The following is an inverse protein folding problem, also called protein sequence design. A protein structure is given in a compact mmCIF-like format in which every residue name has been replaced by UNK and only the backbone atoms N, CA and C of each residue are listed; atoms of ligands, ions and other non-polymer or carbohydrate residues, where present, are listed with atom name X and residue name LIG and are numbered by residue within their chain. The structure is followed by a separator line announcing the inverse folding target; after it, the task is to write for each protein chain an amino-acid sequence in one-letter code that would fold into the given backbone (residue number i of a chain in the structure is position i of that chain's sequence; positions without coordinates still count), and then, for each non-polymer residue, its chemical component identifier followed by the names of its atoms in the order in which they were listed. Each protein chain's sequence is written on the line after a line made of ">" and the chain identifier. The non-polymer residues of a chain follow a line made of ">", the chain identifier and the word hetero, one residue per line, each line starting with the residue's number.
data_IF_611651516323
#
_entry.id   IF_611651516323
#
_cell.length_a   1.000
_cell.length_b   1.000
_cell.length_c   1.000
_cell.angle_alpha   90.00
_cell.angle_beta   90.00
_cell.angle_gamma   90.00
#
_symmetry.space_group_name_H-M   'P 1'
#
loop_
_entity.id
_entity.type
_entity.pdbx_description
1 polymer ?
#
# COMPACT_ATOMS: atom_id res chain seq x y z
N UNK A 1 11.73 -78.38 45.63
CA UNK A 1 11.77 -76.71 45.52
C UNK A 1 12.35 -76.66 44.33
N UNK A 2 11.97 -75.82 43.45
CA UNK A 2 12.50 -75.55 41.65
C UNK A 2 12.06 -74.09 42.09
N UNK A 3 13.40 -73.54 41.63
CA UNK A 3 12.78 -71.85 41.35
C UNK A 3 12.84 -71.71 40.01
N UNK A 4 11.82 -70.91 39.54
CA UNK A 4 11.80 -70.66 38.46
C UNK A 4 12.62 -69.20 38.07
N UNK A 5 13.38 -68.89 37.20
CA UNK A 5 14.02 -68.13 36.94
C UNK A 5 13.17 -67.26 35.70
N UNK A 6 12.46 -66.32 35.57
CA UNK A 6 11.96 -65.13 34.86
C UNK A 6 12.69 -63.74 34.30
N UNK A 7 13.38 -64.75 32.97
CA UNK A 7 14.03 -63.50 32.61
C UNK A 7 13.16 -62.71 31.78
N UNK A 8 13.05 -61.09 32.24
CA UNK A 8 12.58 -60.11 31.78
C UNK A 8 13.60 -59.58 30.28
N UNK A 9 12.85 -59.38 29.12
CA UNK A 9 13.34 -58.91 28.06
C UNK A 9 12.67 -57.46 27.80
N UNK A 10 13.96 -56.48 28.33
CA UNK A 10 13.71 -54.69 28.07
C UNK A 10 14.01 -54.75 26.65
N UNK A 11 12.52 -54.41 25.86
CA UNK A 11 12.94 -53.46 24.71
C UNK A 11 12.94 -52.02 24.87
N UNK A 12 13.90 -51.32 24.88
CA UNK A 12 14.46 -50.12 24.13
C UNK A 12 13.94 -49.51 23.45
N UNK A 13 12.61 -49.01 23.07
CA UNK A 13 12.29 -48.16 22.18
C UNK A 13 13.09 -47.02 21.70
N UNK A 14 13.92 -47.03 20.46
CA UNK A 14 14.33 -45.96 20.44
C UNK A 14 13.17 -44.76 19.64
N UNK A 15 12.96 -43.59 20.38
CA UNK A 15 12.44 -42.41 19.49
C UNK A 15 13.05 -41.99 18.91
N UNK A 16 13.12 -41.71 17.47
CA UNK A 16 13.63 -40.78 16.73
C UNK A 16 12.29 -40.15 16.60
N UNK A 17 13.21 -38.69 17.25
CA UNK A 17 12.45 -37.55 17.11
C UNK A 17 13.33 -36.81 15.46
N UNK A 18 12.35 -36.86 14.36
CA UNK A 18 12.86 -35.87 13.98
C UNK A 18 12.94 -34.26 13.73
N UNK A 19 13.50 -33.63 13.52
CA UNK A 19 13.70 -32.27 13.89
C UNK A 19 13.39 -31.92 12.07
N UNK A 20 12.24 -31.49 12.08
CA UNK A 20 11.47 -30.83 11.14
C UNK A 20 12.41 -29.57 11.40
N UNK A 21 13.30 -28.67 10.95
CA UNK A 21 13.98 -27.53 10.62
C UNK A 21 13.08 -27.10 9.54
N UNK A 22 12.30 -25.84 10.30
CA UNK A 22 11.88 -24.85 10.15
C UNK A 22 12.52 -23.93 8.98
N UNK A 23 12.11 -23.05 8.06
CA UNK A 23 13.08 -22.65 6.77
C UNK A 23 13.85 -21.50 7.75
N UNK A 24 14.70 -21.34 7.98
CA UNK A 24 15.15 -20.07 8.45
C UNK A 24 14.98 -18.88 7.38
N UNK A 25 14.14 -18.17 7.66
CA UNK A 25 13.82 -17.04 6.52
C UNK A 25 15.26 -15.71 6.69
N UNK A 26 15.74 -16.82 5.74
CA UNK A 26 17.51 -16.06 5.50
C UNK A 26 17.02 -14.46 4.76
N UNK A 27 17.53 -13.41 5.25
CA UNK A 27 17.84 -11.97 4.82
C UNK A 27 18.24 -12.92 2.73
N UNK A 28 18.11 -11.81 2.40
CA UNK A 28 17.41 -11.88 0.61
C UNK A 28 19.38 -11.65 0.66
N UNK A 29 19.58 -12.69 -0.68
CA UNK A 29 21.78 -12.65 -0.64
C UNK A 29 21.17 -11.58 -2.05
N UNK A 30 22.23 -11.09 -2.37
CA UNK A 30 22.66 -10.26 -3.95
C UNK A 30 23.60 -11.16 -4.05
N UNK A 31 23.18 -11.47 -5.35
CA UNK A 31 24.02 -12.78 -6.15
C UNK A 31 24.00 -11.65 -7.69
N UNK A 32 25.40 -12.07 -8.84
CA UNK A 32 25.37 -11.84 -10.45
C UNK A 32 24.21 -12.91 -11.00
N UNK A 33 23.11 -12.20 -11.38
CA UNK A 33 22.55 -13.24 -12.46
C UNK A 33 22.48 -13.20 -13.28
N UNK A 34 23.02 -15.00 -13.92
CA UNK A 34 23.31 -15.34 -15.39
C UNK A 34 22.24 -15.48 -15.76
N UNK A 35 21.72 -15.76 -17.35
CA UNK A 35 20.81 -15.83 -17.82
C UNK A 35 19.34 -15.04 -17.27
N UNK A 36 19.79 -14.28 -16.29
CA UNK A 36 17.97 -13.69 -16.09
C UNK A 36 17.03 -13.47 -17.00
N UNK A 37 15.92 -14.38 -16.73
CA UNK A 37 14.75 -13.82 -17.61
C UNK A 37 13.93 -12.39 -17.02
N UNK A 38 12.48 -12.39 -17.66
CA UNK A 38 11.80 -11.07 -17.31
C UNK A 38 10.30 -11.57 -16.90
N UNK A 39 9.44 -10.68 -16.43
CA UNK A 39 8.55 -11.06 -16.45
C UNK A 39 7.67 -10.11 -16.69
N UNK A 40 6.81 -9.76 -17.26
CA UNK A 40 5.77 -8.48 -17.72
C UNK A 40 3.79 -9.53 -17.75
N UNK A 41 3.29 -8.30 -17.72
CA UNK A 41 2.07 -8.31 -17.90
C UNK A 41 0.79 -7.19 -17.78
N UNK A 42 -0.23 -7.49 -17.22
CA UNK A 42 -1.28 -6.76 -17.06
C UNK A 42 -2.55 -6.59 -15.61
N UNK A 43 -2.39 -5.72 -15.08
CA UNK A 43 -3.64 -6.55 -13.91
C UNK A 43 -4.38 -5.48 -14.09
N UNK A 44 -5.89 -5.89 -14.28
CA UNK A 44 -7.57 -5.31 -14.62
C UNK A 44 -8.40 -5.28 -13.33
N UNK A 45 -8.77 -4.70 -12.96
CA UNK A 45 -9.72 -4.74 -12.05
C UNK A 45 -11.39 -5.31 -12.84
N UNK A 46 -11.82 -6.63 -12.48
CA UNK A 46 -13.09 -6.57 -13.14
C UNK A 46 -14.40 -6.35 -11.99
N UNK A 47 -15.66 -5.51 -12.52
CA UNK A 47 -16.64 -5.45 -11.75
C UNK A 47 -16.40 -3.85 -11.27
N UNK A 48 -17.61 -3.63 -10.77
CA UNK A 48 -18.24 -2.20 -10.48
C UNK A 48 -17.08 -1.99 -9.35
N UNK A 49 -16.67 -0.40 -10.02
CA UNK A 49 -15.53 0.22 -9.14
C UNK A 49 -16.36 0.64 -7.78
N UNK A 50 -15.69 0.42 -6.65
CA UNK A 50 -16.27 0.95 -5.30
C UNK A 50 -16.84 2.38 -5.37
N UNK A 51 -17.33 2.70 -4.62
CA UNK A 51 -18.12 3.86 -4.37
C UNK A 51 -17.05 4.60 -3.59
N UNK A 52 -16.38 6.25 -3.70
CA UNK A 52 -15.69 6.77 -3.03
C UNK A 52 -15.80 6.96 -1.78
N UNK A 53 -14.87 7.32 -0.81
CA UNK A 53 -14.96 7.74 -0.02
C UNK A 53 -15.14 9.55 0.27
N UNK A 54 -16.23 10.16 0.96
CA UNK A 54 -16.78 11.27 0.84
C UNK A 54 -16.29 12.16 2.59
N UNK A 55 -15.45 13.28 2.47
CA UNK A 55 -15.24 14.21 3.48
C UNK A 55 -16.00 15.39 3.24
N UNK A 56 -16.20 16.11 3.64
CA UNK A 56 -16.78 17.39 4.19
C UNK A 56 -15.76 18.35 4.23
N UNK A 57 -15.25 19.23 3.20
CA UNK A 57 -13.98 19.47 3.26
C UNK A 57 -14.35 21.00 4.22
N UNK A 58 -15.84 21.81 4.34
CA UNK A 58 -16.41 22.90 5.21
C UNK A 58 -16.17 22.39 6.55
N UNK A 59 -15.60 20.61 7.09
CA UNK A 59 -15.26 21.22 8.96
C UNK A 59 -13.59 20.43 8.72
N UNK A 60 -13.34 21.23 7.79
CA UNK A 60 -12.01 20.39 7.61
C UNK A 60 -11.23 21.54 7.76
N UNK A 61 -9.84 21.68 8.62
CA UNK A 61 -9.17 23.22 8.38
C UNK A 61 -8.90 23.38 6.58
N UNK A 62 -8.22 24.68 6.29
CA UNK A 62 -7.59 25.29 5.11
C UNK A 62 -9.08 25.25 4.24
N UNK A 63 -9.98 25.09 4.39
CA UNK A 63 -11.31 24.94 3.62
C UNK A 63 -11.13 25.68 2.39
N UNK A 64 -10.54 26.86 2.36
CA UNK A 64 -11.20 27.61 1.31
C UNK A 64 -9.76 27.41 0.01
N UNK A 65 -8.50 27.10 0.37
CA UNK A 65 -7.50 26.49 -0.55
C UNK A 65 -7.44 24.88 -0.45
N UNK A 66 -8.20 23.88 0.13
CA UNK A 66 -8.16 22.49 0.19
C UNK A 66 -9.83 22.12 -0.73
N UNK A 67 -10.24 23.53 -0.78
CA UNK A 67 -12.04 23.40 -1.34
C UNK A 67 -11.79 23.52 -2.74
N UNK A 68 -10.31 23.12 -3.50
CA UNK A 68 -10.26 22.98 -4.95
C UNK A 68 -10.28 21.92 -5.24
N UNK A 69 -10.45 20.78 -4.54
CA UNK A 69 -10.56 19.12 -4.30
C UNK A 69 -11.76 19.08 -4.48
N UNK A 70 -12.58 19.89 -4.18
CA UNK A 70 -14.14 19.53 -3.89
C UNK A 70 -14.79 18.81 -5.02
N UNK A 71 -15.80 18.21 -5.07
CA UNK A 71 -16.77 17.57 -6.00
C UNK A 71 -17.59 19.01 -6.51
N UNK A 72 -17.83 20.44 -5.86
CA UNK A 72 -18.24 21.85 -6.17
C UNK A 72 -18.86 22.35 -5.29
N UNK A 73 -19.34 21.09 -4.28
CA UNK A 73 -20.76 21.50 -3.43
C UNK A 73 -19.62 21.32 -1.62
N UNK A 74 -18.67 21.29 -1.61
CA UNK A 74 -17.82 21.28 -0.62
C UNK A 74 -17.40 19.42 -0.17
N UNK A 75 -17.34 19.14 -0.68
CA UNK A 75 -17.19 17.75 -0.43
C UNK A 75 -15.90 17.26 -1.41
N UNK A 76 -15.27 16.31 -0.33
CA UNK A 76 -13.71 15.37 -1.07
C UNK A 76 -14.26 13.84 -1.30
N UNK A 77 -14.25 14.00 -2.62
CA UNK A 77 -14.87 12.23 -3.15
C UNK A 77 -13.19 11.85 -3.36
N UNK A 78 -12.91 10.96 -2.46
CA UNK A 78 -11.16 10.25 -2.23
C UNK A 78 -11.71 8.53 -3.20
N UNK A 79 -11.38 8.64 -3.94
CA UNK A 79 -11.48 7.41 -4.93
C UNK A 79 -9.98 6.46 -4.65
N UNK A 80 -10.08 5.45 -4.11
CA UNK A 80 -8.36 4.72 -4.05
C UNK A 80 -8.19 4.02 -5.21
N UNK A 81 -9.39 3.29 -6.03
CA UNK A 81 -9.53 2.61 -6.94
C UNK A 81 -9.34 3.10 -8.69
N UNK A 82 -7.50 3.43 -9.01
CA UNK A 82 -7.37 4.20 -9.99
C UNK A 82 -7.53 3.03 -11.29
N UNK A 83 -8.61 3.18 -11.61
CA UNK A 83 -9.33 1.91 -13.17
C UNK A 83 -9.20 2.96 -14.72
N UNK A 84 -8.79 2.47 -15.68
CA UNK A 84 -9.03 2.81 -16.81
C UNK A 84 -10.30 2.49 -17.45
N UNK A 85 -10.45 3.16 -18.13
CA UNK A 85 -12.12 2.99 -19.07
C UNK A 85 -12.42 1.58 -19.82
N UNK A 86 -11.10 0.73 -19.88
CA UNK A 86 -11.28 -0.87 -20.01
C UNK A 86 -11.22 -1.88 -18.47
N UNK A 87 -10.95 -1.18 -17.53
CA UNK A 87 -10.45 -2.12 -16.53
C UNK A 87 -9.08 -2.11 -16.01
N UNK A 88 -8.51 -1.28 -16.69
CA UNK A 88 -6.73 -0.96 -16.57
C UNK A 88 -6.57 -0.57 -14.87
N UNK A 89 -6.29 -1.13 -14.02
CA UNK A 89 -5.75 -1.56 -12.69
C UNK A 89 -4.23 -0.77 -12.12
N UNK A 90 -4.18 0.71 -12.14
CA UNK A 90 -3.49 1.38 -11.79
C UNK A 90 -2.84 1.55 -10.59
N UNK A 91 -1.69 2.09 -10.04
CA UNK A 91 -1.25 1.98 -8.75
C UNK A 91 -1.04 0.69 -7.82
N UNK A 92 -0.99 -0.20 -8.31
CA UNK A 92 -1.10 -1.72 -7.79
C UNK A 92 0.05 -1.89 -7.31
N UNK A 93 0.71 -2.62 -6.88
CA UNK A 93 2.42 -3.45 -6.58
C UNK A 93 1.86 -4.55 -6.85
N UNK A 94 2.97 -4.85 -7.81
CA UNK A 94 3.34 -6.66 -8.14
C UNK A 94 4.73 -6.84 -8.12
N UNK A 95 4.68 -8.16 -7.35
CA UNK A 95 6.17 -8.36 -6.38
C UNK A 95 6.13 -9.64 -6.38
N UNK A 96 7.35 -10.65 -6.15
CA UNK A 96 7.43 -11.68 -6.18
C UNK A 96 7.96 -12.31 -4.50
N UNK A 97 7.10 -13.51 -4.38
CA UNK A 97 6.99 -13.76 -3.00
C UNK A 97 8.32 -14.73 -2.82
N UNK A 98 8.85 -15.60 -1.49
CA UNK A 98 10.02 -16.42 -1.50
C UNK A 98 10.63 -16.04 -2.30
N UNK A 99 11.48 -15.41 -2.96
CA UNK A 99 12.68 -15.01 -3.39
C UNK A 99 13.98 -14.71 -3.05
N UNK A 100 14.88 -15.81 -2.26
CA UNK A 100 15.70 -15.75 -1.40
C UNK A 100 17.05 -15.29 -2.15
N UNK A 101 17.60 -14.70 -3.12
CA UNK A 101 18.83 -14.50 -4.18
C UNK A 101 18.35 -14.04 -5.38
N UNK A 102 19.03 -12.93 -5.60
CA UNK A 102 19.40 -12.64 -7.04
C UNK A 102 19.83 -11.23 -7.19
N UNK A 103 19.17 -10.12 -8.59
CA UNK A 103 20.11 -8.93 -8.38
C UNK A 103 20.32 -8.63 -7.05
N UNK A 104 21.38 -7.45 -7.39
CA UNK A 104 21.71 -6.44 -6.36
C UNK A 104 20.43 -5.55 -6.44
N UNK A 105 20.06 -5.28 -4.59
CA UNK A 105 19.08 -3.89 -4.84
C UNK A 105 19.81 -2.64 -5.34
N UNK A 106 19.53 -1.80 -6.35
CA UNK A 106 20.55 -0.73 -7.04
C UNK A 106 20.44 -0.05 -6.06
N UNK A 107 21.02 1.50 -6.45
CA UNK A 107 21.05 2.52 -5.52
C UNK A 107 19.78 3.18 -4.64
N UNK A 108 19.97 3.33 -3.54
CA UNK A 108 17.98 3.34 -2.87
C UNK A 108 17.99 5.10 -3.68
N UNK A 109 17.14 5.01 -4.15
CA UNK A 109 16.51 6.32 -4.13
C UNK A 109 15.00 6.71 -3.35
N UNK A 110 15.62 7.35 -2.15
CA UNK A 110 14.25 7.50 -1.54
C UNK A 110 13.02 7.64 -2.37
N UNK A 111 12.01 7.42 -2.23
CA UNK A 111 9.96 7.96 -2.62
C UNK A 111 10.23 8.97 -2.35
N UNK A 112 9.99 9.75 -3.36
CA UNK A 112 9.23 11.26 -2.73
C UNK A 112 8.11 11.25 -2.95
N UNK A 113 7.22 11.68 -1.97
CA UNK A 113 5.50 11.83 -1.65
C UNK A 113 5.74 13.40 -1.60
N UNK A 114 4.66 13.91 -2.71
CA UNK A 114 4.23 15.22 -2.07
C UNK A 114 2.45 15.97 -1.50
N UNK A 115 2.95 16.60 -0.99
CA UNK A 115 1.73 16.96 -0.76
C UNK A 115 1.38 17.84 -1.51
N UNK A 116 0.51 18.26 -2.55
CA UNK A 116 -0.04 19.09 -3.11
C UNK A 116 -1.72 19.34 -3.96
N UNK A 117 -2.08 20.32 -4.24
CA UNK A 117 -3.31 20.34 -3.93
C UNK A 117 -4.40 19.46 -2.94
N UNK A 118 -3.44 19.79 -1.64
CA UNK A 118 -4.00 18.64 -0.10
C UNK A 118 -4.50 17.30 -0.48
N UNK A 119 -3.27 16.97 -1.54
CA UNK A 119 -3.22 15.09 -2.00
C UNK A 119 -1.91 14.86 -1.34
N UNK A 120 -1.78 13.59 -1.00
CA UNK A 120 -0.31 12.81 -0.91
C UNK A 120 -0.46 12.07 -2.39
N UNK A 121 1.12 12.67 -3.16
CA UNK A 121 0.74 11.93 -4.43
C UNK A 121 2.57 11.05 -4.34
N UNK A 122 2.63 9.69 -4.69
CA UNK A 122 1.76 8.98 -5.30
C UNK A 122 0.92 8.44 -4.06
N UNK A 123 -0.31 8.10 -4.58
CA UNK A 123 -1.30 6.92 -3.41
C UNK A 123 -0.72 5.88 -2.99
N UNK A 124 0.09 5.02 -4.47
CA UNK A 124 0.98 3.80 -3.58
C UNK A 124 2.11 3.89 -4.11
N UNK A 125 2.95 3.57 -2.81
CA UNK A 125 4.17 3.46 -3.45
C UNK A 125 5.32 1.95 -2.39
N UNK A 126 6.26 1.76 -3.01
CA UNK A 126 7.01 1.08 -2.59
C UNK A 126 8.63 1.46 -1.95
N UNK A 127 8.41 0.91 -0.32
CA UNK A 127 10.08 1.69 0.57
C UNK A 127 10.65 0.63 1.01
N UNK A 128 11.49 0.43 1.55
CA UNK A 128 12.50 -0.64 1.82
C UNK A 128 12.69 -0.25 3.22
N UNK A 129 12.87 -1.14 4.04
CA UNK A 129 13.08 -1.22 5.94
C UNK A 129 14.44 -0.75 6.02
N UNK A 130 14.19 0.07 7.21
CA UNK A 130 15.52 0.98 7.64
C UNK A 130 15.85 2.15 6.45
N UNK A 131 15.17 2.52 5.47
CA UNK A 131 15.37 3.54 4.98
C UNK A 131 14.59 4.70 4.85
N UNK A 132 15.02 5.97 3.97
CA UNK A 132 14.51 7.12 4.05
C UNK A 132 13.01 7.26 3.13
N UNK A 133 12.15 7.75 3.29
CA UNK A 133 11.04 8.34 2.82
C UNK A 133 11.14 10.01 2.27
N UNK A 134 11.19 10.66 1.30
CA UNK A 134 10.95 11.61 1.43
C UNK A 134 9.92 12.06 1.13
N UNK A 135 9.08 13.57 2.25
CA UNK A 135 8.07 14.07 1.94
C UNK A 135 8.11 15.52 2.01
N UNK A 136 7.37 16.05 0.75
CA UNK A 136 7.69 17.41 0.72
C UNK A 136 6.36 18.25 0.96
N UNK A 137 5.95 19.36 1.21
CA UNK A 137 5.24 20.21 1.36
C UNK A 137 5.04 20.63 0.25
N UNK A 138 3.95 21.02 -0.64
CA UNK A 138 4.14 21.86 -2.11
C UNK A 138 2.65 22.91 -1.64
N UNK A 139 2.27 22.87 -1.03
CA UNK A 139 1.19 23.47 -0.51
C UNK A 139 1.33 24.89 0.15
N UNK A 140 0.25 25.98 0.08
CA UNK A 140 0.40 26.97 1.37
C UNK A 140 -0.25 26.47 2.78
N UNK A 141 -0.93 25.55 2.63
CA UNK A 141 -1.72 24.59 3.54
C UNK A 141 -0.33 24.04 4.79
N UNK A 142 -1.06 23.77 5.60
CA UNK A 142 -0.43 23.25 6.82
C UNK A 142 -0.64 21.73 6.56
N UNK A 143 0.33 20.55 6.14
CA UNK A 143 0.46 19.42 6.06
C UNK A 143 1.62 19.11 7.16
N UNK A 144 1.09 17.45 7.98
CA UNK A 144 1.75 16.77 8.87
C UNK A 144 1.93 15.33 7.91
N UNK A 145 2.72 14.49 8.45
CA UNK A 145 2.87 13.44 8.36
C UNK A 145 2.81 12.26 9.56
N UNK A 146 1.89 11.64 9.62
CA UNK A 146 1.22 10.84 10.71
C UNK A 146 1.35 9.63 9.62
N UNK A 147 2.18 8.61 10.33
CA UNK A 147 2.70 7.69 9.58
C UNK A 147 2.33 5.99 10.85
N UNK A 148 2.30 4.99 9.62
CA UNK A 148 1.97 3.63 10.56
C UNK A 148 2.00 3.26 9.91
N UNK A 149 2.20 2.08 10.84
CA UNK A 149 2.55 0.36 10.18
C UNK A 149 1.18 0.01 10.51
N UNK A 150 0.62 -1.16 9.92
CA UNK A 150 -0.32 -1.85 10.19
C UNK A 150 -0.65 -3.36 10.28
N UNK A 151 -1.07 -3.68 11.26
CA UNK A 151 -1.57 -4.79 11.80
C UNK A 151 -2.45 -5.69 12.40
N UNK A 152 -2.87 -6.68 12.84
CA UNK A 152 -3.94 -7.34 13.39
C UNK A 152 -4.65 -6.16 14.90
N UNK A 153 -3.70 -6.08 15.59
CA UNK A 153 -3.67 -5.03 16.96
C UNK A 153 -3.98 -3.93 16.76
N UNK A 154 -4.16 -3.49 15.32
CA UNK A 154 -4.18 -2.07 15.21
C UNK A 154 -2.73 -1.40 14.83
N UNK A 155 -2.82 0.04 14.32
CA UNK A 155 -1.87 0.71 13.60
C UNK A 155 -1.12 1.17 14.84
N UNK A 156 0.24 1.02 14.55
CA UNK A 156 1.35 1.22 15.22
C UNK A 156 1.56 2.60 14.88
N UNK A 157 2.05 3.22 15.04
CA UNK A 157 2.97 4.72 15.20
C UNK A 157 3.93 4.72 14.69
N UNK A 158 4.99 5.16 13.49
CA UNK A 158 6.20 5.21 13.21
C UNK A 158 6.88 6.50 13.35
N UNK A 159 6.40 7.66 12.97
CA UNK A 159 7.03 8.92 13.16
C UNK A 159 5.51 9.91 12.54
N UNK A 160 5.38 11.16 13.90
CA UNK A 160 4.64 12.12 13.54
C UNK A 160 5.29 13.19 13.50
N UNK A 161 5.36 13.73 11.63
CA UNK A 161 6.02 14.97 11.63
C UNK A 161 5.14 16.33 11.13
N UNK A 162 5.64 17.68 11.37
CA UNK A 162 4.93 18.78 10.32
C UNK A 162 5.57 18.67 8.95
N UNK A 163 5.14 19.18 8.21
CA UNK A 163 5.58 19.70 7.10
C UNK A 163 5.84 21.08 6.42
N UNK A 164 6.94 21.21 6.01
CA UNK A 164 7.21 22.94 6.50
C UNK A 164 6.72 23.48 5.31
N UNK A 165 5.63 24.75 5.13
CA UNK A 165 5.01 25.15 3.93
C UNK A 165 6.36 25.68 3.81
N UNK A 166 6.84 26.63 2.23
CA UNK A 166 7.61 27.09 1.52
C UNK A 166 7.37 29.03 1.88
N UNK A 167 8.60 29.04 2.13
CA UNK A 167 8.70 30.57 2.37
C UNK A 167 8.59 31.33 1.05
N UNK A 168 8.28 30.92 -0.22
CA UNK A 168 7.87 31.06 -1.27
C UNK A 168 7.03 31.86 -1.27
N UNK A 169 5.59 31.54 -0.19
CA UNK A 169 4.37 32.01 -0.35
C UNK A 169 4.02 33.16 0.10
N UNK A 170 2.90 33.92 -0.60
CA UNK A 170 2.64 35.17 0.58
C UNK A 170 2.33 34.42 1.66
N UNK A 171 1.69 35.36 2.83
CA UNK A 171 1.53 35.13 3.96
C UNK A 171 -0.44 34.63 3.82
N UNK A 172 -1.15 34.77 3.19
CA UNK A 172 -2.02 35.27 3.24
C UNK A 172 -2.31 34.09 1.84
N UNK A 173 -1.55 33.30 1.10
CA UNK A 173 -1.93 32.49 -0.02
C UNK A 173 -2.61 31.37 0.60
N UNK A 174 -2.82 31.02 1.32
CA UNK A 174 -3.69 29.81 2.33
C UNK A 174 -4.90 29.75 2.41
N UNK A 175 -5.19 31.72 1.99
CA UNK A 175 -6.56 31.89 2.40
C UNK A 175 -7.24 32.37 1.17
N UNK A 176 -6.67 31.91 -0.38
CA UNK A 176 -6.89 31.95 -1.45
C UNK A 176 -7.14 30.80 -2.00
N UNK A 177 -8.20 30.12 -3.02
CA UNK A 177 -8.06 29.37 -4.12
C UNK A 177 -7.81 29.62 -5.26
N UNK A 178 -7.11 31.10 -5.58
CA UNK A 178 -6.47 31.23 -6.84
C UNK A 178 -4.84 31.03 -6.96
N UNK A 179 -4.86 30.31 -5.77
CA UNK A 179 -2.78 29.85 -5.96
C UNK A 179 -2.91 29.01 -6.61
N UNK A 180 -2.34 28.80 -8.09
CA UNK A 180 -2.03 28.09 -8.95
C UNK A 180 -0.43 27.46 -9.19
N UNK A 181 0.44 28.34 -8.74
CA UNK A 181 1.79 27.87 -9.02
C UNK A 181 2.34 27.43 -7.12
N UNK A 182 2.50 26.27 -7.49
CA UNK A 182 3.02 25.33 -6.06
C UNK A 182 4.73 25.53 -5.77
N UNK A 183 4.90 25.93 -4.51
CA UNK A 183 6.14 26.13 -4.34
C UNK A 183 7.40 24.89 -3.47
N UNK A 184 8.03 24.08 -3.47
CA UNK A 184 8.67 23.59 -2.41
C UNK A 184 8.42 23.91 -1.33
N UNK A 185 8.10 23.25 -0.39
CA UNK A 185 8.51 23.58 1.06
C UNK A 185 9.88 22.91 1.40
N UNK A 186 10.63 22.93 2.60
CA UNK A 186 12.27 21.83 3.46
C UNK A 186 11.51 20.40 3.14
N UNK A 187 12.12 19.71 2.50
CA UNK A 187 12.03 18.08 2.00
C UNK A 187 11.95 17.79 3.75
N UNK A 188 11.78 16.80 3.90
CA UNK A 188 11.46 16.17 5.46
C UNK A 188 11.43 14.66 5.30
N UNK A 189 13.28 14.00 5.15
CA UNK A 189 12.99 12.54 4.94
C UNK A 189 12.91 12.00 6.65
N UNK A 190 12.36 10.56 6.62
CA UNK A 190 11.97 9.90 7.78
C UNK A 190 12.61 8.56 7.32
N UNK A 191 13.43 8.13 8.15
CA UNK A 191 13.26 6.56 8.27
C UNK A 191 12.37 6.07 8.61
N UNK A 192 11.77 5.11 7.67
CA UNK A 192 10.61 3.66 7.60
C UNK A 192 11.37 2.38 9.04
N UNK A 193 11.26 2.45 10.01
CA UNK A 193 11.87 1.22 10.49
C UNK A 193 9.86 0.12 11.32
N UNK A 194 10.33 -0.73 10.33
CA UNK A 194 8.42 -1.97 10.92
C UNK A 194 9.34 -2.39 11.86
N UNK A 195 7.59 -2.74 12.36
CA UNK A 195 8.66 -4.52 13.10
C UNK A 195 8.49 -5.34 12.25
N UNK A 196 9.39 -6.55 12.51
CA UNK A 196 9.77 -7.62 12.10
C UNK A 196 8.28 -8.06 11.29
N UNK A 197 8.43 -8.76 10.13
CA UNK A 197 6.99 -9.24 9.30
C UNK A 197 6.00 -7.92 8.86
N UNK A 198 6.23 -6.97 9.19
CA UNK A 198 5.16 -5.93 8.76
C UNK A 198 6.07 -5.26 7.22
N UNK A 199 4.93 -5.49 6.73
CA UNK A 199 5.42 -4.86 4.99
C UNK A 199 4.11 -4.30 4.71
N UNK A 200 3.40 -3.60 5.46
CA UNK A 200 2.25 -2.28 4.79
C UNK A 200 2.69 -1.10 5.61
N UNK A 201 2.69 -0.11 6.03
CA UNK A 201 2.36 0.97 6.44
C UNK A 201 1.69 2.14 5.50
N UNK A 202 0.76 3.12 5.91
CA UNK A 202 0.45 4.46 5.91
C UNK A 202 1.12 5.44 6.12
N UNK A 203 0.82 6.74 5.35
CA UNK A 203 0.68 7.96 5.93
C UNK A 203 -0.52 8.88 5.73
N UNK A 204 -0.90 9.31 6.61
CA UNK A 204 -2.28 10.54 7.21
C UNK A 204 -1.63 11.63 7.24
N UNK A 205 -2.12 13.01 6.84
CA UNK A 205 -2.42 13.90 7.66
C UNK A 205 -3.23 14.48 8.38
N UNK A 206 -2.95 14.67 9.44
CA UNK A 206 -3.66 14.74 10.74
C UNK A 206 -4.12 15.93 11.00
N UNK A 207 -4.29 16.58 9.74
CA UNK A 207 -4.99 17.94 9.40
C UNK A 207 -6.26 17.37 8.57
N UNK A 208 -5.86 16.88 7.91
CA UNK A 208 -6.55 16.39 6.27
C UNK A 208 -6.66 14.86 6.25
N UNK A 209 -7.97 14.20 7.11
CA UNK A 209 -7.82 13.10 7.52
C UNK A 209 -8.24 11.96 5.58
N UNK A 210 -8.45 12.76 4.48
CA UNK A 210 -8.87 12.17 3.85
C UNK A 210 -7.24 12.50 2.28
N UNK A 211 -6.30 13.03 3.20
CA UNK A 211 -4.63 12.65 2.18
C UNK A 211 -4.09 11.81 3.08
N UNK A 212 -3.98 10.58 2.92
CA UNK A 212 -3.12 9.30 2.57
C UNK A 212 -2.59 8.97 1.28
N UNK A 213 -1.58 7.95 1.81
CA UNK A 213 -0.71 7.89 0.92
C UNK A 213 -0.12 6.28 1.35
N UNK A 214 0.03 5.14 0.91
CA UNK A 214 0.24 3.51 1.26
C UNK A 214 1.74 3.07 0.60
N UNK A 215 2.09 2.34 1.63
CA UNK A 215 3.36 2.25 1.17
C UNK A 215 3.49 0.14 1.30
N UNK A 216 3.71 -0.39 0.24
CA UNK A 216 4.46 -1.60 0.51
C UNK A 216 5.87 -1.80 1.11
N UNK A 217 6.11 -2.55 1.91
CA UNK A 217 7.84 -2.44 2.12
C UNK A 217 8.35 -3.98 1.50
N UNK A 218 9.48 -3.18 0.55
CA UNK A 218 10.03 -4.40 -0.12
C UNK A 218 11.72 -5.22 0.73
N UNK A 219 11.74 -6.27 1.00
CA UNK A 219 12.65 -6.82 1.26
C UNK A 219 13.60 -7.13 -0.32
N UNK A 220 13.23 -7.15 -1.28
CA UNK A 220 13.86 -7.77 -2.26
C UNK A 220 13.91 -6.57 -3.80
N UNK A 221 14.88 -6.77 -5.00
CA UNK A 221 14.32 -5.85 -6.11
C UNK A 221 13.36 -5.85 -7.10
N UNK A 222 12.51 -7.59 -6.92
CA UNK A 222 11.28 -7.83 -7.72
C UNK A 222 10.28 -7.34 -7.52
N UNK A 223 10.06 -5.69 -7.57
CA UNK A 223 8.43 -5.50 -7.62
C UNK A 223 8.24 -4.23 -8.83
N UNK A 224 7.47 -3.94 -8.78
CA UNK A 224 7.33 -2.63 -9.76
C UNK A 224 5.56 -2.20 -9.40
N UNK A 225 5.47 -1.14 -9.93
CA UNK A 225 3.73 -0.33 -9.70
C UNK A 225 3.69 -0.69 -11.05
N UNK A 226 1.97 -1.10 -11.38
CA UNK A 226 1.39 -0.97 -12.48
C UNK A 226 1.14 0.69 -13.09
N UNK A 227 1.01 0.90 -14.63
CA UNK A 227 1.69 2.12 -15.14
C UNK A 227 0.47 2.60 -15.54
N UNK A 228 0.12 3.62 -15.87
CA UNK A 228 -1.15 3.95 -16.94
C UNK A 228 -2.25 2.99 -17.70
N UNK A 229 -1.56 2.27 -18.21
CA UNK A 229 -2.50 1.00 -19.09
C UNK A 229 -2.29 -0.12 -18.07
N UNK A 230 -2.43 -0.44 -16.39
CA UNK A 230 -2.41 -1.17 -15.70
C UNK A 230 -1.25 -2.46 -16.08
N UNK A 231 -0.05 -1.93 -16.43
CA UNK A 231 0.94 -3.17 -17.51
C UNK A 231 2.24 -2.86 -15.99
N UNK A 232 3.07 -4.33 -16.08
CA UNK A 232 3.81 -4.46 -15.16
C UNK A 232 5.05 -4.69 -15.74
N UNK A 233 6.45 -4.93 -15.07
CA UNK A 233 7.63 -5.27 -15.90
C UNK A 233 8.72 -5.82 -14.64
N UNK A 234 9.02 -6.81 -14.69
CA UNK A 234 10.30 -7.22 -13.65
C UNK A 234 11.76 -7.64 -14.64
N UNK A 235 12.89 -7.54 -14.60
CA UNK A 235 13.75 -7.93 -15.47
C UNK A 235 14.95 -8.80 -14.56
N UNK A 236 15.85 -9.94 -14.70
CA UNK A 236 17.10 -10.07 -14.48
C UNK A 236 16.28 -10.96 -13.12
N UNK A 237 14.92 -11.99 -13.29
CA UNK A 237 14.96 -12.65 -12.64
C UNK A 237 15.42 -14.13 -12.81
N UNK A 238 16.28 -14.37 -11.80
CA UNK A 238 16.77 -16.01 -11.72
C UNK A 238 16.12 -17.03 -12.38
N UNK A 239 16.26 -17.72 -13.28
CA UNK A 239 15.95 -18.80 -13.54
C UNK A 239 15.03 -19.67 -12.21
N UNK A 240 13.94 -19.91 -12.86
CA UNK A 240 13.34 -20.86 -11.45
C UNK A 240 12.04 -20.31 -11.22
N UNK A 241 10.74 -21.42 -10.24
CA UNK A 241 9.37 -21.16 -10.13
C UNK A 241 8.83 -20.02 -9.13
N UNK A 242 8.29 -18.97 -9.18
CA UNK A 242 7.97 -17.73 -8.54
C UNK A 242 6.53 -17.92 -7.92
N UNK A 243 6.07 -17.44 -7.34
CA UNK A 243 5.16 -16.96 -6.61
C UNK A 243 4.85 -15.41 -6.96
N UNK A 244 4.25 -14.77 -7.62
CA UNK A 244 3.73 -13.86 -8.20
C UNK A 244 2.63 -12.82 -7.31
N UNK A 245 2.46 -12.09 -6.33
CA UNK A 245 1.07 -11.77 -5.77
C UNK A 245 1.01 -10.10 -6.11
N UNK A 246 -0.07 -9.88 -6.30
CA UNK A 246 -0.85 -8.33 -6.49
C UNK A 246 -1.14 -7.63 -5.33
N UNK A 247 -0.62 -6.60 -4.91
CA UNK A 247 -1.73 -5.60 -3.97
C UNK A 247 -1.47 -4.59 -4.17
N UNK A 248 -3.03 -4.32 -3.54
CA UNK A 248 -3.35 -2.78 -3.87
C UNK A 248 -4.16 -2.66 -1.96
N UNK A 249 -3.55 -1.39 -1.56
CA UNK A 249 -4.59 -1.18 0.21
C UNK A 249 -6.24 -1.36 0.28
N UNK A 250 -6.95 -1.16 -0.80
CA UNK A 250 -8.17 -1.58 -0.85
C UNK A 250 -8.46 -2.62 -1.26
N UNK A 251 -7.88 -3.34 -1.64
CA UNK A 251 -8.08 -4.46 -2.09
C UNK A 251 -7.89 -5.65 -1.11
N UNK A 252 -8.90 -6.50 -0.55
CA UNK A 252 -9.06 -7.90 0.66
C UNK A 252 -8.10 -8.77 0.54
N UNK A 253 -7.21 -8.81 0.61
CA UNK A 253 -6.34 -10.73 0.55
C UNK A 253 -5.20 -10.23 -0.61
N UNK A 254 -4.47 -11.04 -1.05
CA UNK A 254 -3.45 -11.07 -1.92
C UNK A 254 -3.66 -12.07 -3.02
N UNK A 255 -4.17 -11.73 -4.47
CA UNK A 255 -3.90 -12.78 -5.75
C UNK A 255 -2.45 -12.89 -5.86
N UNK A 256 -2.08 -14.04 -5.95
CA UNK A 256 -1.23 -14.92 -6.27
C UNK A 256 -1.36 -15.61 -7.66
N UNK A 257 -0.12 -16.04 -8.51
CA UNK A 257 0.07 -16.83 -9.48
C UNK A 257 1.02 -17.22 -9.49
N UNK A 258 1.07 -18.45 -10.02
CA UNK A 258 2.85 -19.41 -9.96
C UNK A 258 3.45 -19.01 -10.92
N UNK A 259 4.02 -18.65 -12.13
CA UNK A 259 4.87 -18.58 -12.85
C UNK A 259 6.57 -19.09 -13.18
N UNK A 260 6.89 -20.07 -14.22
CA UNK A 260 8.27 -20.28 -14.23
C UNK A 260 8.89 -19.44 -15.00
N UNK A 261 10.18 -18.97 -15.03
CA UNK A 261 10.91 -18.01 -15.42
C UNK A 261 12.28 -19.02 -15.94
N UNK A 262 11.67 -18.95 -17.81
CA UNK A 262 13.49 -20.20 -17.99
C UNK A 262 14.37 -18.84 -18.35
N UNK A 263 15.26 -19.40 -18.77
CA UNK A 263 16.82 -18.58 -18.53
C UNK A 263 16.50 -18.19 -20.15
N UNK A 264 16.93 -16.68 -19.89
CA UNK A 264 17.29 -15.51 -20.52
C UNK A 264 15.45 -15.26 -21.74
N UNK A 265 14.88 -16.04 -20.91
CA UNK A 265 12.83 -15.92 -21.19
C UNK A 265 12.02 -14.87 -20.95
N UNK A 266 10.93 -14.22 -21.61
CA UNK A 266 10.29 -13.82 -21.11
C UNK A 266 9.06 -14.39 -21.15
N UNK A 267 8.54 -14.67 -19.28
CA UNK A 267 6.87 -14.83 -18.74
C UNK A 267 6.47 -13.53 -19.51
N UNK A 268 4.48 -14.06 -19.13
CA UNK A 268 3.88 -13.26 -19.32
C UNK A 268 2.40 -13.96 -18.56
N UNK A 269 1.89 -12.69 -17.66
CA UNK A 269 0.79 -13.06 -16.55
C UNK A 269 -0.34 -11.91 -17.02
N UNK A 270 -1.52 -12.52 -16.37
CA UNK A 270 -2.78 -11.49 -16.68
C UNK A 270 -3.37 -11.71 -15.26
N UNK A 271 -3.52 -10.35 -14.26
CA UNK A 271 -4.43 -10.52 -13.06
C UNK A 271 -5.39 -9.87 -13.62
N UNK A 272 -6.53 -10.78 -13.08
CA UNK A 272 -7.95 -10.07 -13.03
C UNK A 272 -8.34 -9.68 -11.06
N UNK A 273 -8.44 -8.85 -10.64
CA UNK A 273 -8.85 -8.43 -9.25
C UNK A 273 -10.37 -8.42 -9.45
N UNK A 274 -10.91 -8.99 -8.72
CA UNK A 274 -12.35 -8.73 -8.65
C UNK A 274 -12.28 -7.55 -7.56
N UNK A 275 -13.15 -6.55 -7.72
CA UNK A 275 -13.72 -5.53 -7.51
C UNK A 275 -14.70 -6.01 -5.60
N UNK A 276 -13.80 -5.34 -4.82
CA UNK A 276 -14.68 -5.50 -3.60
C UNK A 276 -16.24 -5.01 -3.85
N UNK A 277 -17.23 -6.15 -3.07
CA UNK A 277 -18.52 -5.43 -3.17
C UNK A 277 -18.62 -5.26 -1.32
N UNK A 278 -20.20 -4.57 -1.23
CA UNK A 278 -20.55 -4.15 -0.12
C UNK A 278 -19.77 -2.93 0.58
N UNK A 279 -20.51 -2.49 1.47
CA UNK A 279 -19.57 -1.37 1.82
C UNK A 279 -18.33 -1.59 2.82
N UNK A 280 -17.20 -0.92 1.83
CA UNK A 280 -16.03 -1.20 2.32
C UNK A 280 -15.22 -0.17 3.76
N UNK A 281 -15.76 1.07 3.94
CA UNK A 281 -15.58 1.78 4.74
C UNK A 281 -16.98 2.75 5.53
N UNK A 282 -16.60 3.87 6.54
CA UNK A 282 -17.69 3.61 7.04
C UNK A 282 -18.54 5.16 6.24
N UNK A 283 -17.28 5.88 5.75
CA UNK A 283 -17.73 7.13 4.79
C UNK A 283 -18.04 6.97 3.35
N UNK A 284 -18.49 5.90 3.14
CA UNK A 284 -18.80 5.21 1.89
C UNK A 284 -19.72 6.04 1.24
N UNK A 285 -19.61 6.84 0.03
CA UNK A 285 -20.40 7.93 -0.46
C UNK A 285 -21.52 6.46 -1.04
N UNK A 286 -23.06 6.99 -0.68
CA UNK A 286 -24.03 5.95 -1.10
C UNK A 286 -24.86 6.50 -2.97
N UNK A 287 -24.40 5.97 -3.50
CA UNK A 287 -25.33 5.93 -5.04
C UNK A 287 -26.91 6.61 -4.98
N UNK A 288 -27.25 7.91 -5.12
CA UNK A 288 -28.25 8.58 -4.92
C UNK A 288 -29.03 8.11 -6.43
N UNK A 289 -30.26 7.30 -6.29
CA UNK A 289 -31.16 7.21 -8.29
C UNK A 289 -31.51 8.56 -8.45
N UNK A 290 -31.57 10.12 -8.01
CA UNK A 290 -32.02 11.01 -8.57
C UNK A 290 -31.43 11.98 -8.37
N UNK A 291 -30.03 11.97 -7.05
CA UNK A 291 -28.88 13.07 -7.52
C UNK A 291 -27.77 12.27 -6.76
N UNK A 292 -27.01 11.91 -7.87
CA UNK A 292 -25.88 11.62 -8.21
C UNK A 292 -24.46 12.73 -6.95
N UNK A 293 -24.37 11.82 -6.03
CA UNK A 293 -23.39 12.59 -4.97
C UNK A 293 -23.35 14.30 -4.92
N UNK A 294 -24.85 14.24 -4.27
CA UNK A 294 -25.66 15.41 -4.03
C UNK A 294 -25.81 15.48 -2.17
N UNK A 295 -25.41 16.68 -1.70
CA UNK A 295 -25.52 16.75 -0.19
C UNK A 295 -26.92 17.40 -0.10
N UNK A 296 -28.42 16.35 -0.58
CA UNK A 296 -29.56 16.71 -0.16
C UNK A 296 -29.73 16.24 1.26
N UNK A 297 -30.66 16.09 2.44
CA UNK A 297 -31.33 15.49 3.13
C UNK A 297 -30.57 13.83 3.79
N UNK A 298 -31.21 13.42 2.29
CA UNK A 298 -31.57 12.17 2.52
C UNK A 298 -30.04 11.03 2.08
N UNK A 299 -28.86 12.19 1.38
CA UNK A 299 -27.93 11.83 1.14
C UNK A 299 -26.98 11.76 2.54
N UNK A 300 -26.90 13.45 3.05
CA UNK A 300 -26.36 13.53 4.44
C UNK A 300 -26.83 12.53 5.44
N UNK A 301 -27.47 11.79 5.85
CA UNK A 301 -28.16 10.55 6.92
C UNK A 301 -27.74 9.17 5.89
N UNK A 302 -26.75 8.98 4.79
CA UNK A 302 -25.84 8.02 4.39
C UNK A 302 -24.57 8.02 4.17
N UNK A 303 -24.10 9.11 4.16
CA UNK A 303 -22.87 9.57 4.33
C UNK A 303 -22.50 9.54 5.78
N UNK A 304 -21.81 8.69 6.78
CA UNK A 304 -21.42 8.63 8.01
C UNK A 304 -20.25 9.06 7.79
N UNK A 305 -20.05 10.59 8.09
CA UNK A 305 -18.37 11.10 8.09
C UNK A 305 -18.43 10.44 9.82
N UNK A 306 -17.25 9.24 9.94
CA UNK A 306 -16.97 8.83 11.01
C UNK A 306 -15.86 9.38 11.55
N UNK A 307 -15.15 10.14 12.68
CA UNK A 307 -14.24 10.09 13.36
C UNK A 307 -14.05 9.03 13.98
N UNK A 308 -15.32 8.15 13.71
CA UNK A 308 -14.95 6.78 14.50
C UNK A 308 -13.46 6.33 13.41
N UNK A 309 -12.33 5.50 14.83
CA UNK A 309 -11.57 4.61 14.11
C UNK A 309 -11.73 4.18 12.90
N UNK A 310 -11.13 4.23 11.81
CA UNK A 310 -10.91 3.74 10.54
C UNK A 310 -10.20 2.69 10.78
N UNK A 311 -10.78 1.06 11.43
CA UNK A 311 -10.38 -0.35 11.79
C UNK A 311 -9.77 -0.23 10.71
N UNK A 312 -8.71 -0.37 9.66
CA UNK A 312 -8.55 -0.55 8.50
C UNK A 312 -8.22 -2.35 8.66
N UNK A 313 -9.48 -3.16 8.32
CA UNK A 313 -9.61 -4.44 7.79
C UNK A 313 -8.87 -4.65 6.37
N UNK A 314 -7.96 -3.99 6.32
CA UNK A 314 -7.09 -3.96 4.79
C UNK A 314 -5.47 -5.07 5.61
N UNK A 315 -5.91 -6.17 4.72
CA UNK A 315 -4.41 -6.98 5.12
C UNK A 315 -4.65 -7.80 5.59
N UNK A 316 -5.49 -8.57 5.55
CA UNK A 316 -5.60 -9.78 6.52
C UNK A 316 -3.84 -10.51 6.86
N UNK A 317 -3.47 -10.46 7.88
CA UNK A 317 -2.69 -11.84 8.45
C UNK A 317 -3.49 -12.56 8.65
N UNK A 318 -3.34 -13.92 7.80
CA UNK A 318 -4.33 -15.21 7.98
C UNK A 318 -2.73 -16.15 8.00
#
# INVERSE_FOLDING_TARGET
>A
MSTVVRSGLLVAGALVVSLVMAPATGAYEEISVTEGGSLSGTVNLNGKVPTPKGYNLTTLPDAIYCGRISDGRGWRLLQPFDVGSKGEFRQVVVHLEEIDKGKPFGEYKAPRIEAVDCRFLPFVNVVRDLHDVVVVNMDPAMHDIQAYETSKLGPRVLFNVPLPISKRYPREAGLSAHVHKHYEGTPVAQTVKMTKGRRVFTMQCGFHAYMESWALVADHPYYTVTDGEGRFEMTDIPPGTYKVKVWHPYVRGEMEQTVTIEPGQRANLEFVVEAPTGRLYANQMVENAYVRYTITEGVQSQIVPTLEKQTYEGGGDE
#
